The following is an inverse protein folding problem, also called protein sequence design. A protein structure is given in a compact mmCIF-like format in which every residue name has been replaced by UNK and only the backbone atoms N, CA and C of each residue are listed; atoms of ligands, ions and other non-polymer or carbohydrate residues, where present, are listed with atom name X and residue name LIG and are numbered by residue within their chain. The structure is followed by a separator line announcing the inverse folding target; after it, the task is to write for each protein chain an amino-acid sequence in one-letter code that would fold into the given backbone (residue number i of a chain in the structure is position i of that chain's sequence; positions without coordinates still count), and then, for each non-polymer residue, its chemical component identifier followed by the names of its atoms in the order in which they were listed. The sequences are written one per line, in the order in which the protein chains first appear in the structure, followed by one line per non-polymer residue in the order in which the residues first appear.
data_IF_891222082791
#
_entry.id   IF_891222082791
#
_cell.length_a   1.000
_cell.length_b   1.000
_cell.length_c   1.000
_cell.angle_alpha   90.00
_cell.angle_beta   90.00
_cell.angle_gamma   90.00
#
_symmetry.space_group_name_H-M   'P 1'
#
loop_
_entity.id
_entity.type
_entity.pdbx_description
1 polymer ?
#
# COMPACT_ATOMS: atom_id res chain seq x y z
N UNK A 1 -13.17 -2.41 0.66
CA UNK A 1 -11.85 -1.99 1.76
C UNK A 1 -10.44 -2.07 1.18
N UNK A 2 -9.23 -0.80 1.19
CA UNK A 2 -8.23 -1.44 0.87
C UNK A 2 -7.31 -1.18 2.19
N UNK A 3 -6.11 -1.92 2.33
CA UNK A 3 -5.17 -1.92 3.18
C UNK A 3 -3.80 -1.63 2.69
N UNK A 4 -3.24 -0.73 2.67
CA UNK A 4 -2.16 -0.32 1.89
C UNK A 4 -1.11 -0.56 3.26
N UNK A 5 0.42 -1.64 2.82
CA UNK A 5 1.32 -1.26 3.95
C UNK A 5 2.19 -0.38 2.71
N UNK A 6 3.47 0.13 3.89
CA UNK A 6 4.01 1.54 3.49
C UNK A 6 5.49 1.29 4.45
N UNK A 7 6.77 0.89 3.80
CA UNK A 7 7.74 1.07 4.19
C UNK A 7 8.39 2.63 4.96
N UNK A 8 8.08 3.36 4.28
CA UNK A 8 8.39 4.81 4.66
C UNK A 8 7.00 5.57 5.18
N UNK A 9 7.27 6.45 5.85
CA UNK A 9 6.33 7.73 6.46
C UNK A 9 5.93 8.09 5.12
N UNK A 10 4.31 8.56 5.02
CA UNK A 10 4.25 9.66 3.53
C UNK A 10 3.59 10.65 4.05
N UNK A 11 3.64 12.04 3.11
CA UNK A 11 3.62 13.48 3.57
C UNK A 11 1.82 13.17 4.10
N UNK A 12 1.01 14.44 4.66
CA UNK A 12 -0.46 14.43 4.52
C UNK A 12 -1.20 14.78 3.40
N UNK A 13 -0.28 15.54 2.34
CA UNK A 13 -0.31 15.71 1.47
C UNK A 13 -0.89 14.51 0.00
N UNK A 14 0.29 13.50 0.14
CA UNK A 14 0.89 12.48 -0.49
C UNK A 14 -0.54 11.56 -0.33
N UNK A 15 -0.64 11.79 0.88
CA UNK A 15 -2.22 10.24 2.08
C UNK A 15 -3.79 11.01 0.99
N UNK A 16 -3.60 12.26 1.16
CA UNK A 16 -4.73 13.12 0.49
C UNK A 16 -5.01 13.14 -0.87
N UNK A 17 -3.96 13.45 -1.99
CA UNK A 17 -3.58 12.95 -3.18
C UNK A 17 -3.95 11.31 -3.34
N UNK A 18 -3.33 10.67 -2.88
CA UNK A 18 -3.61 9.22 -2.95
C UNK A 18 -5.29 9.25 -2.73
N UNK A 19 -5.73 9.11 -1.74
CA UNK A 19 -7.62 8.84 -1.62
C UNK A 19 -8.09 9.46 -2.48
N UNK A 20 -8.05 10.85 -2.88
CA UNK A 20 -8.46 11.41 -4.12
C UNK A 20 -8.75 10.88 -5.17
N UNK A 21 -7.56 10.49 -5.65
CA UNK A 21 -7.31 9.76 -6.90
C UNK A 21 -7.78 8.66 -6.92
N UNK A 22 -7.63 7.62 -5.94
CA UNK A 22 -8.48 6.51 -5.81
C UNK A 22 -9.82 6.31 -6.01
N UNK A 23 -10.33 7.08 -5.21
CA UNK A 23 -12.15 7.21 -5.28
C UNK A 23 -12.41 7.98 -6.54
N UNK A 24 -11.52 9.07 -7.04
CA UNK A 24 -11.95 9.24 -8.30
C UNK A 24 -12.43 7.98 -9.62
N UNK A 25 -10.92 7.50 -9.70
CA UNK A 25 -10.90 6.70 -10.55
C UNK A 25 -11.97 4.94 -10.07
N UNK A 26 -12.13 4.79 -8.90
CA UNK A 26 -13.27 3.82 -8.50
C UNK A 26 -14.46 3.79 -9.15
N UNK A 27 -14.75 5.47 -9.19
CA UNK A 27 -16.07 5.59 -8.90
C UNK A 27 -16.42 6.15 -10.59
N UNK A 28 -15.19 6.38 -11.71
CA UNK A 28 -15.59 6.50 -12.72
C UNK A 28 -15.34 5.75 -13.89
N UNK A 29 -14.65 4.28 -13.00
CA UNK A 29 -14.30 3.16 -14.30
C UNK A 29 -15.49 1.36 -13.66
N UNK A 30 -15.26 1.99 -12.08
CA UNK A 30 -16.20 0.85 -11.59
C UNK A 30 -17.68 1.11 -10.76
N UNK A 31 -17.99 2.22 -10.85
CA UNK A 31 -19.55 2.79 -10.70
C UNK A 31 -19.01 2.80 -8.99
N UNK A 32 -18.39 2.93 -7.86
CA UNK A 32 -18.02 2.44 -6.70
C UNK A 32 -18.33 3.85 -5.96
N UNK A 33 -19.08 4.17 -5.13
CA UNK A 33 -19.59 5.20 -4.35
C UNK A 33 -18.19 5.74 -3.73
N UNK A 34 -17.45 7.19 -4.14
CA UNK A 34 -16.21 7.41 -2.96
C UNK A 34 -16.59 7.00 -1.49
N UNK A 35 -17.99 7.27 -0.93
CA UNK A 35 -18.68 6.49 0.50
C UNK A 35 -18.78 5.71 0.89
N UNK A 36 -18.74 4.50 0.16
CA UNK A 36 -18.24 3.07 0.48
C UNK A 36 -16.40 2.44 0.43
N UNK A 37 -15.91 3.38 0.10
CA UNK A 37 -14.22 3.07 0.21
C UNK A 37 -13.48 3.67 1.31
N UNK A 38 -12.86 2.93 2.18
CA UNK A 38 -12.33 2.79 3.03
C UNK A 38 -10.54 2.73 2.65
N UNK A 39 -9.73 3.28 2.95
CA UNK A 39 -8.48 3.07 3.27
C UNK A 39 -7.20 3.70 4.26
N UNK A 40 -6.79 2.15 4.65
CA UNK A 40 -6.17 2.29 5.88
C UNK A 40 -4.63 1.79 5.18
N UNK A 41 -3.90 3.38 5.64
CA UNK A 41 -2.48 2.87 5.61
C UNK A 41 -1.66 2.94 6.33
N UNK A 42 -0.83 1.30 6.86
CA UNK A 42 -0.08 0.91 7.62
C UNK A 42 1.67 1.23 7.52
N UNK A 43 2.46 1.74 8.70
CA UNK A 43 3.41 1.80 7.97
C UNK A 43 4.00 0.57 8.71
N UNK A 44 5.31 -0.07 8.76
CA UNK A 44 6.14 -1.20 8.76
C UNK A 44 7.13 -1.14 8.35
N UNK A 45 8.37 -1.66 9.45
CA UNK A 45 9.71 -2.10 8.57
C UNK A 45 9.98 -3.34 7.77
N UNK A 46 10.84 -2.88 7.14
CA UNK A 46 10.88 -3.92 6.07
C UNK A 46 11.56 -5.46 6.64
N UNK A 47 12.18 -5.37 7.95
CA UNK A 47 12.00 -6.76 8.61
C UNK A 47 10.30 -7.08 9.22
N UNK A 48 9.61 -6.31 9.05
CA UNK A 48 8.25 -6.96 9.42
C UNK A 48 7.70 -7.64 8.07
N UNK A 49 8.38 -7.68 6.87
CA UNK A 49 7.61 -8.38 5.62
C UNK A 49 8.69 -9.70 5.12
N UNK A 50 7.56 -10.76 5.28
CA UNK A 50 7.87 -12.31 4.03
C UNK A 50 8.03 -11.83 2.81
N UNK A 51 8.68 -12.45 2.12
CA UNK A 51 8.20 -12.65 1.14
C UNK A 51 8.57 -13.86 0.16
N UNK A 52 7.35 -14.83 0.15
CA UNK A 52 7.72 -16.22 -0.51
C UNK A 52 8.75 -16.68 0.53
N UNK A 53 8.81 -17.99 0.29
CA UNK A 53 9.65 -19.09 0.85
C UNK A 53 10.16 -18.91 2.12
N UNK A 54 9.30 -17.83 3.06
CA UNK A 54 9.82 -17.80 4.41
C UNK A 54 10.91 -16.65 4.54
N UNK A 55 11.43 -15.55 3.73
CA UNK A 55 12.74 -15.23 3.52
C UNK A 55 12.53 -13.40 3.44
N UNK A 56 13.20 -13.13 4.80
CA UNK A 56 13.41 -11.35 4.41
C UNK A 56 14.28 -11.54 3.06
N UNK A 57 13.96 -10.32 2.10
CA UNK A 57 14.94 -10.55 0.55
C UNK A 57 15.45 -8.89 1.12
N UNK A 58 16.37 -8.53 1.13
CA UNK A 58 17.34 -7.23 1.34
C UNK A 58 18.19 -7.93 0.79
N UNK A 59 19.15 -7.41 -0.61
CA UNK A 59 20.51 -7.74 -0.57
C UNK A 59 20.40 -5.94 0.04
N UNK A 60 22.37 -5.89 0.41
CA UNK A 60 22.76 -4.36 0.60
C UNK A 60 22.51 -3.03 0.13
N UNK A 61 22.20 -3.40 -0.88
CA UNK A 61 22.49 -2.30 -2.25
C UNK A 61 20.84 -1.54 -2.31
N UNK A 62 20.23 -1.19 -0.99
CA UNK A 62 19.68 -0.24 -1.12
C UNK A 62 18.22 -0.04 -1.87
N UNK A 63 18.03 -1.15 -2.02
CA UNK A 63 17.37 -1.24 -3.32
C UNK A 63 15.42 -1.63 -2.56
N UNK A 64 14.73 -0.38 -2.60
CA UNK A 64 13.59 -0.76 -2.23
C UNK A 64 12.75 -2.42 -2.58
N UNK A 65 12.59 -3.10 -1.91
CA UNK A 65 11.89 -4.29 -2.56
C UNK A 65 10.86 -4.04 -3.00
N UNK A 66 11.32 -4.23 -4.35
CA UNK A 66 10.08 -4.11 -5.97
C UNK A 66 8.46 -5.14 -5.59
N UNK A 67 8.50 -5.75 -4.44
CA UNK A 67 7.64 -6.63 -4.22
C UNK A 67 6.40 -5.90 -3.44
N UNK A 68 5.23 -6.16 -4.07
CA UNK A 68 4.24 -5.97 -3.47
C UNK A 68 3.40 -7.14 -2.22
N UNK A 69 3.91 -6.45 -1.34
CA UNK A 69 3.08 -7.59 -0.21
C UNK A 69 2.04 -8.16 -0.53
N UNK A 70 2.07 -9.22 -0.93
CA UNK A 70 0.47 -9.94 -1.09
C UNK A 70 0.33 -10.93 0.33
N UNK A 71 -0.55 -10.32 1.34
CA UNK A 71 -0.95 -11.31 2.18
C UNK A 71 -1.76 -12.11 1.59
N UNK A 72 -1.49 -13.42 1.94
CA UNK A 72 -2.64 -14.18 1.67
C UNK A 72 -3.75 -14.27 2.75
N UNK A 73 -4.97 -13.14 2.26
CA UNK A 73 -6.18 -13.56 3.33
C UNK A 73 -7.02 -14.12 2.74
#
# INVERSE_FOLDING_TARGET
MFHIFAGKPRSRAQKQGLYRRLCARLDDEMAVSPQDVMVVIQFNQLEDWSFTQGRWRMNETGGAARGAAFQMI
#
